data_IF_348325544987
#
_entry.id   IF_348325544987
#
_cell.length_a   1.000
_cell.length_b   1.000
_cell.length_c   1.000
_cell.angle_alpha   90.00
_cell.angle_beta   90.00
_cell.angle_gamma   90.00
#
_symmetry.space_group_name_H-M   'P 1'
#
loop_
_entity.id
_entity.type
_entity.pdbx_description
1 polymer ?
#
# COMPACT_ATOMS: atom_id res chain seq x y z
N UNK A 1 19.43 -1.31 -9.71
CA UNK A 1 20.55 -2.45 -8.74
C UNK A 1 21.74 -1.65 -8.05
N UNK A 2 21.80 -1.86 -6.61
CA UNK A 2 22.45 -1.00 -5.82
C UNK A 2 24.36 -1.03 -6.25
N UNK A 3 24.66 0.11 -6.60
CA UNK A 3 25.89 -0.07 -7.21
C UNK A 3 27.10 0.35 -6.24
N UNK A 4 28.27 -0.74 -5.95
CA UNK A 4 29.31 -0.65 -4.89
C UNK A 4 29.45 0.75 -4.81
N UNK A 5 29.17 1.74 -3.19
CA UNK A 5 29.88 2.62 -2.89
C UNK A 5 31.19 2.48 -2.24
N UNK A 6 32.66 3.57 -2.18
CA UNK A 6 33.58 3.15 -1.71
C UNK A 6 32.98 4.32 -0.02
N UNK A 7 32.40 5.46 -1.18
CA UNK A 7 32.35 6.60 0.41
C UNK A 7 31.23 5.69 1.42
N UNK A 8 30.06 5.00 0.76
CA UNK A 8 29.77 3.75 2.02
C UNK A 8 30.10 2.73 2.75
N UNK A 9 31.33 2.56 2.50
CA UNK A 9 31.98 1.76 2.92
C UNK A 9 33.23 1.77 4.16
N UNK A 10 33.33 3.04 3.57
CA UNK A 10 34.57 3.78 4.17
C UNK A 10 33.38 4.34 5.98
N UNK A 11 32.44 4.98 5.64
CA UNK A 11 31.22 5.62 6.76
C UNK A 11 31.10 4.71 7.50
N UNK A 12 30.74 3.68 6.49
CA UNK A 12 30.27 2.46 7.67
C UNK A 12 30.93 1.84 8.64
N UNK A 13 32.39 2.11 8.20
CA UNK A 13 33.66 1.31 9.03
C UNK A 13 33.80 2.34 10.21
N UNK A 14 33.76 3.73 9.81
CA UNK A 14 34.03 5.01 10.62
C UNK A 14 33.56 4.51 11.53
N UNK A 15 32.22 4.32 11.71
CA UNK A 15 31.01 4.40 12.82
C UNK A 15 31.25 2.80 13.37
N UNK A 16 31.58 1.87 12.56
CA UNK A 16 31.39 0.50 13.12
C UNK A 16 32.65 0.61 14.43
N UNK A 17 33.82 1.59 14.02
CA UNK A 17 34.99 1.71 14.98
C UNK A 17 34.80 2.77 16.20
N UNK A 18 33.88 3.81 15.87
CA UNK A 18 33.86 4.98 16.71
C UNK A 18 32.57 4.30 18.05
N UNK A 19 31.63 3.62 17.59
CA UNK A 19 31.01 2.29 18.62
C UNK A 19 31.74 1.14 19.01
N UNK A 20 33.14 1.40 18.80
CA UNK A 20 33.73 0.52 19.01
C UNK A 20 33.74 -1.13 19.00
N UNK A 21 32.54 -1.28 18.18
CA UNK A 21 32.16 -2.79 17.16
C UNK A 21 33.52 -3.40 16.77
N UNK A 22 33.70 -4.55 16.50
CA UNK A 22 34.24 -5.71 15.94
C UNK A 22 33.35 -5.80 14.93
N UNK A 23 34.16 -6.29 13.77
CA UNK A 23 33.20 -6.68 12.76
C UNK A 23 32.46 -7.92 12.72
N UNK A 24 32.83 -8.74 13.62
CA UNK A 24 32.28 -9.92 14.53
C UNK A 24 31.13 -9.64 15.09
N UNK A 25 31.32 -8.92 15.81
CA UNK A 25 30.02 -8.05 16.82
C UNK A 25 29.26 -6.99 15.83
N UNK A 26 29.17 -6.44 15.01
CA UNK A 26 28.57 -6.02 14.26
C UNK A 26 27.58 -7.04 13.39
N UNK A 27 27.84 -8.01 12.29
CA UNK A 27 28.00 -9.58 11.98
C UNK A 27 26.98 -10.21 13.11
N UNK A 28 27.07 -10.28 13.91
CA UNK A 28 25.97 -11.02 15.16
C UNK A 28 24.77 -10.31 15.47
N UNK A 29 25.25 -8.80 15.55
CA UNK A 29 23.96 -7.78 15.90
C UNK A 29 22.86 -7.39 14.33
N UNK A 30 23.79 -7.62 13.25
CA UNK A 30 22.51 -6.89 12.05
C UNK A 30 22.38 -8.89 11.65
N UNK A 31 22.72 -9.66 12.01
CA UNK A 31 22.61 -11.36 11.54
C UNK A 31 22.34 -11.48 9.59
N UNK A 32 24.27 -10.84 9.70
CA UNK A 32 24.67 -10.71 8.59
C UNK A 32 25.85 -11.53 8.69
N UNK A 33 26.49 -12.16 7.69
CA UNK A 33 27.83 -12.79 7.25
C UNK A 33 28.75 -11.56 7.72
N UNK A 34 29.87 -12.27 8.35
CA UNK A 34 31.28 -11.60 8.82
C UNK A 34 32.35 -11.20 7.12
N UNK A 35 31.73 -12.01 6.38
CA UNK A 35 32.86 -11.96 5.06
C UNK A 35 31.76 -11.18 4.28
N UNK A 36 30.16 -11.47 4.59
CA UNK A 36 29.39 -9.87 3.28
C UNK A 36 30.05 -8.34 4.15
N UNK A 37 29.75 -8.38 5.55
CA UNK A 37 30.02 -7.00 5.90
C UNK A 37 31.64 -6.54 5.19
N UNK A 38 32.82 -7.58 5.39
CA UNK A 38 34.11 -6.86 5.06
C UNK A 38 33.60 -6.18 3.81
N UNK A 39 33.10 -7.15 2.43
CA UNK A 39 33.39 -7.10 1.30
C UNK A 39 32.65 -5.63 1.22
N UNK A 40 31.15 -5.28 2.05
CA UNK A 40 30.67 -3.89 1.67
C UNK A 40 31.58 -2.71 2.50
N UNK A 41 32.36 -2.90 3.38
CA UNK A 41 33.27 -1.69 3.87
C UNK A 41 34.38 -1.44 3.09
N UNK A 42 34.63 -2.49 2.40
CA UNK A 42 35.77 -2.54 1.27
C UNK A 42 35.19 -1.49 -0.01
N UNK A 43 33.65 -1.68 -0.45
CA UNK A 43 33.15 -0.96 -1.45
C UNK A 43 32.97 -1.97 -2.31
N UNK A 44 33.36 -3.50 -2.29
CA UNK A 44 33.89 -4.75 -3.08
C UNK A 44 31.83 -4.91 -3.40
N UNK A 45 30.75 -5.22 -2.91
CA UNK A 45 29.45 -5.77 -2.66
C UNK A 45 28.60 -4.17 -2.43
N UNK A 46 27.49 -4.19 -3.18
CA UNK A 46 26.49 -3.39 -2.83
C UNK A 46 25.74 -3.75 -1.90
N UNK A 47 25.25 -3.22 -0.60
CA UNK A 47 24.33 -3.39 1.03
C UNK A 47 23.00 -3.76 0.24
N UNK A 48 22.48 -4.24 0.36
CA UNK A 48 20.93 -4.77 0.54
C UNK A 48 20.63 -3.65 0.99
N UNK A 49 19.28 -3.08 0.66
CA UNK A 49 18.30 -1.64 1.88
C UNK A 49 17.79 -2.39 3.39
N UNK A 50 17.81 -3.75 3.37
CA UNK A 50 17.32 -4.59 4.85
C UNK A 50 18.63 -4.41 5.47
N UNK A 51 20.10 -4.34 4.96
CA UNK A 51 21.77 -4.21 5.93
C UNK A 51 21.84 -3.19 6.21
N UNK A 52 21.06 -2.19 5.55
CA UNK A 52 21.42 -0.50 5.39
C UNK A 52 21.06 -0.29 6.69
N UNK A 53 19.73 -0.20 6.61
CA UNK A 53 18.80 -0.10 7.89
C UNK A 53 19.14 -0.67 9.41
N UNK A 54 19.40 -2.13 8.97
CA UNK A 54 19.98 -2.70 9.98
C UNK A 54 21.68 -2.09 11.09
N UNK A 55 22.27 -1.83 9.95
CA UNK A 55 23.69 -0.77 10.20
C UNK A 55 22.91 0.12 10.77
N UNK A 56 22.25 1.31 10.13
CA UNK A 56 22.05 2.43 10.38
C UNK A 56 21.18 2.52 11.90
N UNK A 57 20.75 1.34 11.91
CA UNK A 57 19.93 1.54 13.71
C UNK A 57 21.43 0.84 14.57
N UNK A 58 22.00 -0.12 14.37
CA UNK A 58 22.70 -0.69 14.96
C UNK A 58 23.93 0.37 15.37
N UNK A 59 24.25 0.79 14.54
CA UNK A 59 25.69 2.23 14.97
C UNK A 59 24.77 3.61 15.56
N UNK A 60 23.33 3.34 15.40
CA UNK A 60 22.84 4.57 15.53
C UNK A 60 23.41 6.10 15.06
N UNK A 61 23.04 5.91 13.62
CA UNK A 61 22.89 6.60 12.55
C UNK A 61 22.44 7.51 12.03
N UNK A 62 21.19 7.16 12.15
CA UNK A 62 19.62 8.16 12.30
C UNK A 62 20.11 8.86 11.00
N UNK A 63 19.83 8.03 10.16
CA UNK A 63 19.72 7.86 8.61
C UNK A 63 20.68 8.41 7.75
N UNK A 64 21.86 8.72 8.64
CA UNK A 64 23.01 9.07 7.75
C UNK A 64 23.66 7.20 6.70
N UNK A 65 23.50 6.00 7.05
CA UNK A 65 23.62 5.63 6.24
C UNK A 65 22.61 5.55 5.26
N UNK A 66 21.47 5.34 5.61
CA UNK A 66 20.78 5.49 4.66
C UNK A 66 20.60 6.52 3.48
N UNK A 67 20.68 7.49 3.77
CA UNK A 67 20.66 9.13 2.97
C UNK A 67 22.51 8.61 1.86
N UNK A 68 23.25 8.03 2.67
CA UNK A 68 24.43 7.61 1.58
C UNK A 68 23.95 6.35 0.30
N UNK A 69 23.19 5.84 0.92
CA UNK A 69 22.70 4.25 0.10
C UNK A 69 21.83 4.81 -0.99
N UNK A 70 21.09 5.82 -0.58
CA UNK A 70 19.95 5.85 -1.29
C UNK A 70 20.74 7.22 -2.40
N UNK A 71 21.76 7.54 -2.54
CA UNK A 71 22.40 8.52 -3.18
C UNK A 71 21.57 9.95 -3.34
N UNK A 72 22.19 11.08 -3.82
CA UNK A 72 21.15 12.78 -4.23
C UNK A 72 19.70 12.15 -4.51
N UNK A 73 18.80 12.80 -4.46
CA UNK A 73 17.25 12.10 -5.43
C UNK A 73 17.10 12.97 -6.03
N UNK A 74 17.50 12.01 -7.37
CA UNK A 74 17.04 12.87 -8.44
C UNK A 74 15.88 13.29 -8.85
N UNK A 75 16.24 14.98 -9.14
CA UNK A 75 14.23 15.32 -9.16
C UNK A 75 13.37 14.18 -10.32
N UNK A 76 12.81 14.05 -9.61
CA UNK A 76 11.62 13.18 -10.58
C UNK A 76 11.02 14.23 -11.11
N UNK A 77 10.89 14.13 -12.54
CA UNK A 77 10.25 15.51 -13.23
C UNK A 77 9.18 15.43 -12.74
N UNK A 78 8.51 16.64 -13.26
CA UNK A 78 7.47 17.02 -11.95
C UNK A 78 6.23 15.68 -12.73
N UNK A 79 5.80 15.22 -11.60
CA UNK A 79 4.07 14.24 -11.63
C UNK A 79 3.36 14.79 -13.14
N UNK A 80 3.75 14.75 -14.34
CA UNK A 80 2.72 15.18 -15.09
C UNK A 80 1.16 14.77 -14.38
N UNK A 81 0.52 15.84 -13.96
CA UNK A 81 -1.09 15.72 -14.26
C UNK A 81 -1.45 15.40 -15.44
N UNK A 82 -2.29 14.33 -15.46
CA UNK A 82 -2.24 13.85 -16.49
C UNK A 82 -2.57 14.33 -17.52
N UNK A 83 -1.90 15.59 -18.40
CA UNK A 83 -2.53 16.28 -18.87
C UNK A 83 -3.65 15.36 -20.23
N UNK A 84 -5.03 15.77 -20.19
CA UNK A 84 -5.98 14.93 -20.56
C UNK A 84 -5.84 13.71 -20.66
N UNK A 85 -5.80 12.90 -19.97
CA UNK A 85 -7.05 12.05 -19.94
C UNK A 85 -8.34 12.42 -20.27
N UNK A 86 -8.52 12.42 -21.23
CA UNK A 86 -9.76 13.07 -21.72
C UNK A 86 -10.83 11.85 -21.91
N UNK A 87 -11.93 11.59 -21.48
CA UNK A 87 -12.96 10.67 -20.97
C UNK A 87 -12.38 9.57 -21.72
N UNK A 88 -12.00 8.37 -20.60
CA UNK A 88 -11.79 7.41 -21.45
C UNK A 88 -13.14 6.69 -21.04
N UNK A 89 -13.31 6.01 -22.23
CA UNK A 89 -14.45 5.39 -22.39
C UNK A 89 -13.91 3.60 -22.31
N UNK A 90 -14.60 3.07 -21.04
CA UNK A 90 -13.95 2.06 -20.28
C UNK A 90 -15.07 0.71 -21.72
N UNK A 91 -14.28 -0.01 -22.42
CA UNK A 91 -14.70 -1.25 -22.89
C UNK A 91 -14.79 -2.20 -21.61
N UNK A 92 -16.06 -3.13 -21.45
CA UNK A 92 -16.08 -3.94 -20.60
C UNK A 92 -16.15 -5.06 -21.70
N UNK A 93 -15.07 -6.22 -21.77
CA UNK A 93 -14.98 -7.31 -22.97
C UNK A 93 -15.52 -8.56 -22.06
N UNK A 94 -16.72 -9.04 -22.08
CA UNK A 94 -17.52 -10.48 -21.49
C UNK A 94 -16.63 -11.44 -21.89
N UNK A 95 -16.11 -12.17 -21.60
CA UNK A 95 -15.86 -13.79 -22.13
C UNK A 95 -16.92 -14.44 -21.75
N UNK A 96 -17.16 -15.20 -22.84
CA UNK A 96 -18.08 -15.99 -22.68
C UNK A 96 -17.49 -17.80 -21.61
N UNK A 97 -16.31 -17.50 -21.23
CA UNK A 97 -15.87 -18.34 -20.38
C UNK A 97 -15.88 -17.83 -18.77
N UNK A 98 -16.48 -16.92 -19.03
CA UNK A 98 -16.54 -15.92 -17.33
C UNK A 98 -15.86 -14.84 -17.17
N UNK A 99 -14.59 -14.61 -17.99
CA UNK A 99 -13.21 -13.57 -17.11
C UNK A 99 -14.16 -12.17 -18.08
N UNK A 100 -14.30 -11.26 -16.80
CA UNK A 100 -14.43 -10.04 -17.40
C UNK A 100 -13.48 -8.64 -17.57
N UNK A 101 -12.96 -8.09 -18.58
CA UNK A 101 -11.89 -7.63 -18.39
C UNK A 101 -11.99 -5.91 -18.77
N UNK A 102 -11.46 -5.17 -17.65
CA UNK A 102 -11.71 -3.76 -18.43
C UNK A 102 -10.78 -2.98 -18.98
N UNK A 103 -10.12 -2.30 -20.22
CA UNK A 103 -9.97 -1.88 -20.84
C UNK A 103 -10.19 -0.50 -21.14
N UNK A 104 -9.30 0.74 -20.10
CA UNK A 104 -9.47 1.61 -20.64
C UNK A 104 -8.97 2.57 -22.09
N UNK A 105 -10.31 2.41 -23.09
CA UNK A 105 -9.70 2.85 -24.63
C UNK A 105 -9.92 4.66 -24.99
N UNK A 106 -8.76 3.99 -25.20
CA UNK A 106 -8.50 6.52 -25.50
C UNK A 106 -9.03 5.86 -26.99
N UNK A 107 -9.35 7.16 -27.31
CA UNK A 107 -10.31 7.73 -28.61
C UNK A 107 -9.93 7.50 -29.96
N UNK A 108 -8.46 7.41 -29.97
CA UNK A 108 -7.45 7.07 -31.18
C UNK A 108 -7.58 5.32 -31.60
N UNK A 109 -7.70 4.79 -30.30
CA UNK A 109 -7.60 3.43 -30.21
C UNK A 109 -9.19 2.63 -30.64
N UNK A 110 -10.16 3.13 -30.02
CA UNK A 110 -11.66 3.21 -30.36
C UNK A 110 -11.64 3.27 -32.05
N UNK A 111 -10.74 4.31 -32.82
CA UNK A 111 -10.87 4.31 -34.03
C UNK A 111 -10.19 2.59 -35.03
N UNK A 112 -9.31 2.67 -34.37
CA UNK A 112 -8.17 1.73 -34.87
C UNK A 112 -8.79 0.51 -34.93
N UNK A 113 -9.27 -0.39 -33.53
CA UNK A 113 -9.59 -1.24 -33.59
C UNK A 113 -10.82 -2.34 -34.18
N UNK A 114 -11.42 -1.25 -35.15
CA UNK A 114 -12.23 -1.90 -36.44
C UNK A 114 -13.90 -1.79 -35.61
N UNK A 115 -14.54 -0.87 -36.37
CA UNK A 115 -16.19 -1.43 -36.14
C UNK A 115 -16.40 -2.79 -35.83
N UNK A 116 -15.69 -3.67 -35.65
CA UNK A 116 -16.41 -4.84 -34.87
C UNK A 116 -17.85 -4.39 -34.19
N UNK A 117 -18.68 -4.01 -34.53
CA UNK A 117 -20.50 -4.41 -34.20
C UNK A 117 -20.27 -3.95 -32.44
N UNK A 118 -19.91 -3.28 -31.73
CA UNK A 118 -20.62 -2.95 -30.55
C UNK A 118 -21.99 -2.31 -31.25
N UNK A 119 -22.88 -3.12 -30.68
CA UNK A 119 -24.30 -3.18 -30.88
C UNK A 119 -24.68 -2.53 -29.44
N UNK A 120 -24.69 -1.04 -29.68
CA UNK A 120 -25.03 -0.29 -28.39
C UNK A 120 -26.83 -0.26 -28.38
N UNK A 121 -26.76 -1.43 -27.31
CA UNK A 121 -28.45 -1.58 -27.12
C UNK A 121 -28.69 0.02 -26.67
N UNK A 122 -30.10 0.77 -27.27
CA UNK A 122 -30.54 1.69 -27.10
C UNK A 122 -31.44 1.43 -26.11
N UNK A 123 -30.81 1.45 -24.86
CA UNK A 123 -31.74 1.86 -23.70
C UNK A 123 -31.89 3.42 -23.78
N UNK A 124 -33.63 3.23 -24.19
CA UNK A 124 -33.85 4.58 -23.96
C UNK A 124 -33.68 5.07 -22.51
N UNK A 125 -33.00 6.61 -22.41
CA UNK A 125 -32.83 7.28 -21.21
C UNK A 125 -33.61 7.45 -20.10
N UNK A 126 -33.11 7.21 -19.15
CA UNK A 126 -34.24 6.43 -17.93
C UNK A 126 -34.31 7.82 -17.81
N UNK A 127 -36.30 8.29 -17.72
CA UNK A 127 -36.83 9.52 -17.16
C UNK A 127 -36.48 9.93 -15.54
N UNK A 128 -36.62 10.53 -15.28
CA UNK A 128 -36.21 11.22 -13.35
C UNK A 128 -36.75 10.01 -12.64
N UNK A 129 -36.00 10.24 -11.46
CA UNK A 129 -36.24 9.70 -10.64
C UNK A 129 -37.08 9.39 -9.62
N UNK A 130 -37.93 8.45 -9.23
CA UNK A 130 -38.83 9.24 -8.40
C UNK A 130 -37.78 9.31 -6.66
N UNK A 131 -38.05 10.63 -5.91
CA UNK A 131 -37.18 10.54 -4.97
C UNK A 131 -37.18 9.23 -4.17
N UNK A 132 -38.06 8.68 -3.40
CA UNK A 132 -38.21 7.26 -2.79
C UNK A 132 -37.85 6.45 -3.33
N UNK A 133 -37.40 5.69 -4.76
CA UNK A 133 -36.58 5.21 -5.41
C UNK A 133 -35.50 5.57 -5.64
N UNK A 134 -34.86 6.59 -5.49
CA UNK A 134 -33.71 7.22 -4.99
C UNK A 134 -33.29 6.95 -3.73
N UNK A 135 -33.84 7.15 -3.02
CA UNK A 135 -33.23 6.94 -1.41
C UNK A 135 -33.10 5.50 -1.20
N UNK A 136 -34.10 4.51 -1.73
CA UNK A 136 -33.90 3.19 -1.95
C UNK A 136 -33.06 2.49 -2.29
N UNK A 137 -32.71 3.34 -3.89
CA UNK A 137 -31.09 2.58 -4.22
C UNK A 137 -29.77 2.93 -3.86
N UNK A 138 -29.78 4.01 -2.83
CA UNK A 138 -28.85 4.65 -2.43
C UNK A 138 -28.64 4.00 -1.35
N UNK A 139 -29.74 3.27 -0.34
CA UNK A 139 -29.45 2.73 0.57
C UNK A 139 -28.93 1.23 0.16
N UNK A 140 -29.56 0.52 -1.04
CA UNK A 140 -28.74 -0.81 -1.47
C UNK A 140 -27.63 -1.03 -1.86
N UNK A 141 -27.42 -0.03 -2.52
CA UNK A 141 -26.16 0.32 -2.97
C UNK A 141 -24.46 0.73 -2.24
N UNK A 142 -25.17 1.47 -0.71
CA UNK A 142 -24.40 1.21 0.72
C UNK A 142 -24.24 -0.08 1.19
N UNK A 143 -25.27 -0.65 1.16
CA UNK A 143 -25.01 -1.93 1.50
C UNK A 143 -24.45 -3.09 1.16
N UNK A 144 -24.35 -3.47 -0.12
CA UNK A 144 -23.53 -3.48 -1.46
C UNK A 144 -22.09 -3.67 -1.12
N UNK A 145 -21.66 -1.94 -0.79
CA UNK A 145 -20.58 -1.37 -0.73
C UNK A 145 -19.70 -1.82 0.27
N UNK A 146 -20.62 -2.00 1.27
CA UNK A 146 -20.06 -3.02 2.98
C UNK A 146 -19.59 -4.07 2.65
N UNK A 147 -20.53 -5.10 1.71
CA UNK A 147 -20.22 -6.47 1.77
C UNK A 147 -19.00 -6.78 0.67
N UNK A 148 -19.01 -5.53 -0.51
CA UNK A 148 -17.84 -5.41 -1.26
C UNK A 148 -16.70 -5.48 -0.52
N UNK A 149 -16.27 -4.58 0.39
CA UNK A 149 -15.22 -4.28 1.54
C UNK A 149 -15.09 -5.40 1.87
N UNK A 150 -15.90 -6.34 2.70
CA UNK A 150 -15.77 -7.76 3.71
C UNK A 150 -14.93 -8.44 2.33
N UNK A 151 -15.91 -8.65 1.34
CA UNK A 151 -14.76 -9.79 0.39
C UNK A 151 -14.07 -9.18 0.13
N UNK A 152 -13.68 -7.94 -0.04
CA UNK A 152 -12.20 -7.76 -0.46
C UNK A 152 -10.95 -7.41 0.90
N UNK A 153 -11.16 -8.75 1.96
CA UNK A 153 -10.04 -9.17 2.65
C UNK A 153 -9.73 -10.23 2.16
N UNK A 154 -10.55 -10.95 1.62
CA UNK A 154 -10.23 -12.33 1.40
C UNK A 154 -10.30 -12.91 -0.19
N UNK A 155 -10.74 -12.45 -1.22
CA UNK A 155 -10.67 -12.73 -2.57
C UNK A 155 -9.24 -11.72 -3.33
N UNK A 156 -9.21 -12.27 -4.24
CA UNK A 156 -8.31 -12.04 -5.19
C UNK A 156 -8.99 -10.22 -5.95
N UNK A 157 -8.91 -9.44 -6.62
CA UNK A 157 -9.31 -7.62 -6.69
C UNK A 157 -10.09 -8.14 -7.80
N UNK A 158 -9.58 -8.87 -8.60
CA UNK A 158 -10.27 -9.11 -9.89
C UNK A 158 -11.49 -9.22 -10.25
N UNK A 159 -12.02 -10.54 -8.90
CA UNK A 159 -13.16 -10.92 -8.78
C UNK A 159 -14.57 -9.56 -8.74
N UNK A 160 -13.90 -8.59 -7.99
CA UNK A 160 -14.96 -7.49 -6.90
C UNK A 160 -14.59 -6.03 -8.31
N UNK A 161 -13.33 -5.96 -9.00
CA UNK A 161 -13.16 -5.01 -9.59
C UNK A 161 -14.42 -4.51 -10.38
N UNK A 162 -15.02 -5.23 -11.42
CA UNK A 162 -15.95 -5.39 -12.34
C UNK A 162 -17.46 -4.91 -11.95
N UNK A 163 -17.53 -5.36 -10.81
CA UNK A 163 -19.11 -4.73 -9.67
C UNK A 163 -18.30 -3.82 -9.06
N UNK A 164 -17.47 -3.39 -8.61
CA UNK A 164 -16.89 -2.26 -8.01
C UNK A 164 -16.85 -1.12 -9.15
N UNK A 165 -16.37 -1.46 -10.16
CA UNK A 165 -16.56 -0.19 -11.47
C UNK A 165 -17.74 -0.13 -12.08
N UNK A 166 -18.89 -1.07 -12.51
CA UNK A 166 -19.95 -1.15 -12.58
C UNK A 166 -20.86 0.17 -11.89
N UNK A 167 -20.94 -0.71 -10.31
CA UNK A 167 -21.63 0.49 -9.60
C UNK A 167 -21.28 2.01 -9.25
N UNK A 168 -20.45 2.05 -9.39
CA UNK A 168 -19.67 3.39 -9.46
C UNK A 168 -20.25 4.42 -10.79
N UNK A 169 -20.35 3.60 -11.95
CA UNK A 169 -20.75 4.56 -12.98
C UNK A 169 -22.62 4.54 -12.95
N UNK A 170 -23.35 3.36 -12.51
CA UNK A 170 -24.36 3.68 -12.25
C UNK A 170 -24.89 4.68 -11.21
N UNK A 171 -24.09 4.73 -9.88
CA UNK A 171 -24.28 5.68 -9.31
C UNK A 171 -23.95 7.12 -9.69
N UNK A 172 -22.89 7.13 -10.54
CA UNK A 172 -22.94 8.57 -11.24
C UNK A 172 -24.41 8.91 -12.21
N UNK A 173 -24.58 7.83 -13.09
CA UNK A 173 -25.91 8.19 -13.60
C UNK A 173 -27.60 8.02 -13.12
N UNK A 174 -27.51 7.39 -11.80
CA UNK A 174 -28.51 7.75 -11.42
C UNK A 174 -28.56 9.34 -10.22
N UNK A 175 -27.58 9.71 -10.15
CA UNK A 175 -27.32 10.92 -9.79
C UNK A 175 -27.73 12.30 -10.98
N UNK A 176 -27.34 12.01 -12.06
CA UNK A 176 -27.97 12.81 -13.19
C UNK A 176 -29.70 12.89 -13.39
N UNK A 177 -30.64 12.13 -12.72
CA UNK A 177 -31.82 11.87 -12.87
C UNK A 177 -32.50 12.27 -11.53
N UNK A 178 -31.45 12.44 -10.25
CA UNK A 178 -32.14 12.65 -8.98
C UNK A 178 -32.00 14.37 -8.68
N UNK A 179 -32.91 14.24 -7.79
CA UNK A 179 -32.81 15.83 -6.67
C UNK A 179 -31.56 15.78 -5.95
N UNK A 180 -31.45 17.68 -5.65
CA UNK A 180 -30.27 17.89 -5.64
C UNK A 180 -29.80 17.12 -4.07
N UNK A 181 -30.38 16.79 -3.04
CA UNK A 181 -30.20 15.54 -1.78
C UNK A 181 -29.13 14.60 -1.93
N UNK A 182 -30.56 13.71 -2.72
CA UNK A 182 -29.98 12.49 -3.49
C UNK A 182 -28.78 12.52 -4.25
N UNK A 183 -28.86 13.66 -5.02
CA UNK A 183 -27.80 13.88 -6.24
C UNK A 183 -26.37 13.98 -5.36
N UNK A 184 -26.50 14.48 -4.27
CA UNK A 184 -25.48 14.48 -3.52
C UNK A 184 -24.94 13.37 -2.45
N UNK A 185 -25.60 12.59 -2.21
CA UNK A 185 -25.36 11.26 -1.85
C UNK A 185 -24.90 10.09 -2.69
N UNK A 186 -25.40 10.34 -3.80
CA UNK A 186 -25.20 9.36 -4.75
C UNK A 186 -23.57 9.34 -4.89
N UNK A 187 -23.06 10.89 -5.35
CA UNK A 187 -22.09 11.16 -5.70
C UNK A 187 -20.83 10.75 -4.66
N UNK A 188 -21.42 11.43 -3.48
CA UNK A 188 -20.65 11.05 -1.94
C UNK A 188 -20.36 9.39 -2.36
N UNK A 189 -21.20 8.64 -2.43
CA UNK A 189 -21.18 7.35 -2.49
C UNK A 189 -20.03 6.54 -3.64
N UNK A 190 -20.50 7.40 -4.53
CA UNK A 190 -20.12 7.18 -5.87
C UNK A 190 -18.31 7.26 -5.70
N UNK A 191 -17.86 8.45 -4.85
CA UNK A 191 -16.46 8.53 -4.78
C UNK A 191 -15.90 7.75 -3.38
N UNK A 192 -16.48 7.04 -3.24
CA UNK A 192 -16.69 5.91 -2.17
C UNK A 192 -15.85 4.49 -2.76
N UNK A 193 -17.04 4.00 -3.91
CA UNK A 193 -16.58 2.92 -4.85
C UNK A 193 -15.00 2.68 -5.42
N UNK A 194 -15.32 4.42 -6.33
CA UNK A 194 -13.82 4.92 -7.03
C UNK A 194 -13.05 5.10 -6.17
N UNK A 195 -12.95 5.13 -4.70
CA UNK A 195 -11.49 5.13 -3.99
C UNK A 195 -11.31 3.74 -3.71
N UNK A 196 -12.52 2.78 -3.14
CA UNK A 196 -12.27 1.72 -3.27
C UNK A 196 -11.46 0.95 -4.08
N UNK A 197 -12.17 1.00 -5.31
CA UNK A 197 -10.91 0.74 -7.07
C UNK A 197 -10.13 0.87 -7.29
N UNK A 198 -9.48 2.26 -6.69
CA UNK A 198 -8.17 2.69 -6.85
C UNK A 198 -7.23 1.88 -6.07
N UNK A 199 -7.77 1.47 -4.72
CA UNK A 199 -7.14 0.70 -3.49
C UNK A 199 -6.67 -0.93 -4.20
N UNK A 200 -7.83 -1.34 -4.90
CA UNK A 200 -7.84 -2.91 -5.21
C UNK A 200 -7.10 -2.47 -6.73
N UNK A 201 -6.52 -1.98 -7.37
CA UNK A 201 -5.94 -1.62 -8.50
C UNK A 201 -4.41 -1.49 -8.20
N UNK A 202 -3.81 -0.76 -7.04
CA UNK A 202 -2.79 -0.88 -6.38
C UNK A 202 -2.66 -2.99 -5.49
N UNK A 203 -3.56 -2.87 -4.58
CA UNK A 203 -3.47 -4.54 -5.12
C UNK A 203 -2.95 -5.76 -6.12
N UNK A 204 -3.38 -4.72 -7.36
CA UNK A 204 -3.33 -5.41 -8.56
C UNK A 204 -1.91 -5.35 -9.83
N UNK A 205 -0.67 -4.23 -8.26
CA UNK A 205 -0.10 -3.97 -9.03
C UNK A 205 -0.13 -2.30 -9.85
N UNK A 206 -1.07 -1.78 -10.36
CA UNK A 206 -1.06 -1.26 -11.15
C UNK A 206 -1.33 0.15 -10.78
N UNK A 207 -0.31 0.96 -10.36
CA UNK A 207 -0.02 2.06 -9.94
C UNK A 207 -0.84 2.86 -10.32
N UNK A 208 -0.77 2.94 -11.80
CA UNK A 208 -1.65 4.26 -12.91
C UNK A 208 -2.72 4.05 -13.22
N UNK A 209 -3.62 3.36 -12.99
CA UNK A 209 -5.10 3.08 -12.78
C UNK A 209 -5.55 3.14 -11.24
N UNK A 210 -4.95 2.84 -10.13
CA UNK A 210 -4.76 3.63 -9.04
C UNK A 210 -4.87 4.75 -8.71
N UNK A 211 -3.90 5.04 -9.59
CA UNK A 211 -4.05 6.65 -8.96
C UNK A 211 -5.48 7.53 -9.97
N UNK A 212 -5.68 7.15 -11.42
CA UNK A 212 -6.58 7.39 -12.01
C UNK A 212 -7.87 7.35 -11.14
N UNK A 213 -7.93 6.63 -10.82
CA UNK A 213 -9.12 5.70 -9.41
C UNK A 213 -9.20 6.60 -8.61
N UNK A 214 -8.12 7.37 -7.70
CA UNK A 214 -8.40 8.05 -6.76
C UNK A 214 -8.62 9.12 -7.12
N UNK A 215 -8.31 9.99 -8.80
CA UNK A 215 -8.91 11.33 -9.00
C UNK A 215 -9.98 11.03 -9.44
N UNK A 216 -10.54 10.02 -10.19
CA UNK A 216 -12.15 9.98 -10.33
C UNK A 216 -12.65 9.84 -8.79
N UNK A 217 -12.10 9.18 -7.90
CA UNK A 217 -13.02 9.14 -6.80
C UNK A 217 -12.94 11.01 -6.23
N UNK A 218 -12.32 11.73 -6.55
CA UNK A 218 -12.33 13.37 -5.58
C UNK A 218 -13.24 14.14 -6.73
N UNK A 219 -13.14 13.80 -8.36
CA UNK A 219 -13.89 13.99 -9.33
C UNK A 219 -15.70 14.09 -8.51
N UNK A 220 -15.92 12.99 -8.24
CA UNK A 220 -16.98 12.71 -7.61
C UNK A 220 -17.38 13.52 -6.26
N UNK A 221 -16.68 12.94 -5.59
CA UNK A 221 -17.08 13.74 -4.35
C UNK A 221 -17.09 15.54 -4.54
N UNK A 222 -16.41 16.11 -5.05
CA UNK A 222 -16.06 17.08 -5.46
C UNK A 222 -17.54 17.93 -6.53
N UNK A 223 -18.21 16.93 -7.12
CA UNK A 223 -19.27 17.04 -7.76
C UNK A 223 -20.61 17.03 -6.78
N UNK A 224 -20.40 16.03 -5.65
CA UNK A 224 -21.06 15.86 -3.96
C UNK A 224 -21.12 17.11 -3.65
N UNK A 225 -20.32 18.17 -3.23
CA UNK A 225 -19.98 19.40 -3.02
C UNK A 225 -18.47 18.78 -1.79
N UNK A 226 -18.06 17.81 -1.41
CA UNK A 226 -16.93 17.45 -1.01
C UNK A 226 -15.63 17.68 -1.27
N UNK A 227 -14.61 18.96 -0.92
CA UNK A 227 -13.82 18.93 -1.68
C UNK A 227 -12.12 18.72 -0.76
N UNK A 228 -12.72 17.81 0.43
CA UNK A 228 -11.56 17.56 1.15
C UNK A 228 -10.97 16.40 0.84
N UNK A 229 -11.61 15.46 -0.46
CA UNK A 229 -11.24 14.28 -0.48
C UNK A 229 -10.02 14.58 -1.54
N UNK A 230 -9.50 15.69 -2.20
CA UNK A 230 -8.65 15.93 -2.56
C UNK A 230 -7.27 15.63 -1.87
N UNK A 231 -7.38 16.24 -0.29
CA UNK A 231 -6.28 15.94 0.35
C UNK A 231 -6.12 14.52 1.00
N UNK A 232 -7.21 13.41 0.74
CA UNK A 232 -6.91 12.04 0.84
C UNK A 232 -6.13 11.83 -0.28
N UNK A 233 -6.46 12.09 -1.57
CA UNK A 233 -5.26 11.94 -3.10
C UNK A 233 -4.34 11.87 -2.86
N UNK A 234 -3.69 13.31 -1.90
CA UNK A 234 -2.19 13.44 -1.56
C UNK A 234 -1.66 11.89 -0.63
N UNK A 235 -2.41 11.80 0.56
CA UNK A 235 -2.38 10.24 0.90
C UNK A 235 -2.35 8.95 0.36
N UNK A 236 -2.49 9.03 -1.15
CA UNK A 236 -3.13 7.47 -1.48
C UNK A 236 -1.47 7.77 -2.14
N UNK A 237 -1.48 9.14 -3.01
CA UNK A 237 0.03 9.49 -4.03
C UNK A 237 1.17 8.93 -2.60
N UNK A 238 1.12 9.47 -1.52
CA UNK A 238 2.42 9.19 -0.55
C UNK A 238 2.61 7.46 -0.19
N UNK A 239 1.32 7.08 -0.10
CA UNK A 239 1.18 5.48 -0.28
C UNK A 239 1.98 4.66 -1.50
N UNK A 240 1.79 5.16 -2.60
CA UNK A 240 2.37 4.94 -3.87
C UNK A 240 4.07 5.29 -4.06
N UNK A 241 4.35 6.22 -3.12
CA UNK A 241 5.81 6.40 -3.11
C UNK A 241 6.51 5.97 -2.00
N UNK A 242 5.75 5.55 -1.22
CA UNK A 242 6.19 4.49 0.13
C UNK A 242 6.79 3.28 -0.23
N UNK A 243 5.77 2.96 -1.43
CA UNK A 243 6.34 1.48 -2.03
C UNK A 243 7.51 1.26 -3.43
N UNK A 244 7.37 2.52 -3.56
CA UNK A 244 8.54 2.94 -4.18
C UNK A 244 10.14 3.41 -3.59
N UNK A 245 9.75 2.95 -2.40
CA UNK A 245 10.61 3.50 -1.30
C UNK A 245 11.24 4.86 -1.50
N UNK A 246 10.34 5.84 -2.00
CA UNK A 246 11.20 7.40 -2.06
C UNK A 246 10.44 8.11 -0.45
N UNK A 247 11.47 8.02 0.42
CA UNK A 247 10.97 8.88 1.52
C UNK A 247 10.53 10.18 1.60
N UNK A 248 11.25 10.71 0.53
CA UNK A 248 11.20 12.23 0.25
C UNK A 248 10.02 12.54 0.12
N UNK A 249 9.49 12.11 -1.30
CA UNK A 249 8.07 12.12 -2.22
C UNK A 249 7.27 11.81 -0.53
N UNK A 250 7.38 10.92 -0.41
CA UNK A 250 6.64 10.06 1.03
C UNK A 250 6.18 11.67 1.81
N UNK A 251 7.30 11.92 2.69
CA UNK A 251 7.34 12.84 3.57
C UNK A 251 6.27 14.02 3.23
N UNK A 252 7.08 14.97 1.69
CA UNK A 252 6.40 16.02 1.41
C UNK A 252 4.72 15.89 0.88
N UNK A 253 4.77 14.70 0.38
CA UNK A 253 2.88 14.68 -0.06
C UNK A 253 1.92 14.45 1.16
N UNK A 254 3.05 13.73 2.13
CA UNK A 254 1.74 13.22 4.00
C UNK A 254 1.88 14.95 4.48
N UNK A 255 2.64 15.80 4.46
CA UNK A 255 2.94 16.67 4.76
C UNK A 255 1.79 18.04 4.12
N UNK A 256 1.63 17.96 3.29
CA UNK A 256 0.98 19.18 2.43
C UNK A 256 -0.85 18.39 2.65
N UNK A 257 -1.01 17.18 3.10
CA UNK A 257 -2.45 16.60 3.41
C UNK A 257 -2.75 16.89 4.92
N UNK A 258 -1.42 17.47 5.55
CA UNK A 258 -1.93 17.80 6.69
C UNK A 258 -2.55 19.03 7.62
N UNK A 259 -2.79 20.28 6.04
CA UNK A 259 -3.43 21.11 6.22
C UNK A 259 -4.85 21.28 7.25
N UNK A 260 -4.45 22.74 8.18
CA UNK A 260 -5.63 22.57 9.42
C UNK A 260 -7.29 22.58 9.01
N UNK A 261 -7.42 23.22 7.05
CA UNK A 261 -8.33 22.89 7.02
C UNK A 261 -9.25 21.61 5.78
N UNK A 262 -8.05 20.46 6.33
CA UNK A 262 -8.88 18.79 6.15
C UNK A 262 -9.52 18.53 7.57
N UNK A 263 -9.94 17.41 7.29
CA UNK A 263 -10.90 16.50 8.16
C UNK A 263 -9.52 15.81 9.14
N UNK A 264 -9.98 15.68 10.53
CA UNK A 264 -9.12 14.97 11.25
C UNK A 264 -8.69 13.56 10.56
N UNK A 265 -9.73 12.98 9.98
CA UNK A 265 -9.41 11.54 9.71
C UNK A 265 -8.01 11.83 8.59
N UNK A 266 -8.25 12.37 7.64
CA UNK A 266 -7.34 12.78 6.63
C UNK A 266 -6.07 12.87 7.02
N UNK A 267 -5.85 13.92 7.92
CA UNK A 267 -4.99 14.37 8.58
C UNK A 267 -3.66 13.21 9.30
N UNK A 268 -4.96 12.43 9.75
CA UNK A 268 -4.76 11.47 10.82
C UNK A 268 -3.62 10.02 10.00
N UNK A 269 -4.01 10.33 8.59
CA UNK A 269 -3.89 9.12 8.10
C UNK A 269 -2.51 9.68 7.11
N UNK A 270 -3.03 11.18 6.62
CA UNK A 270 -1.53 11.81 6.42
C UNK A 270 -0.09 11.45 7.41
N UNK A 271 -0.32 11.90 8.44
CA UNK A 271 0.29 11.61 9.47
C UNK A 271 1.30 10.30 10.02
N UNK A 272 0.18 9.21 9.23
CA UNK A 272 0.79 7.86 9.58
C UNK A 272 1.92 7.57 8.36
N UNK A 273 1.16 8.27 7.17
CA UNK A 273 2.25 8.36 6.05
C UNK A 273 3.38 8.97 5.98
N UNK A 274 3.36 9.91 6.86
CA UNK A 274 4.89 10.89 7.12
C UNK A 274 5.38 10.21 7.79
N UNK A 275 5.54 9.11 9.44
CA UNK A 275 5.91 8.28 9.83
C UNK A 275 6.16 7.62 9.01
N UNK A 276 5.87 6.17 8.21
CA UNK A 276 6.08 6.03 7.08
C UNK A 276 7.54 6.38 6.68
N UNK A 277 7.49 7.42 5.83
CA UNK A 277 8.52 8.12 4.91
C UNK A 277 9.53 8.32 5.88
N UNK A 278 9.68 9.12 6.74
CA UNK A 278 10.29 8.98 8.24
C UNK A 278 11.26 7.79 8.76
N UNK A 279 10.50 6.55 8.59
CA UNK A 279 10.93 5.52 9.04
C UNK A 279 11.68 4.47 7.35
N UNK A 280 11.05 5.56 6.77
CA UNK A 280 11.95 4.15 5.57
C UNK A 280 13.23 5.57 5.32
N UNK A 281 13.54 7.16 5.82
CA UNK A 281 14.47 7.58 5.89
C UNK A 281 15.64 7.31 6.88
N UNK A 282 15.36 6.27 7.70
CA UNK A 282 15.73 6.20 9.23
C UNK A 282 16.02 7.16 10.16
N UNK A 283 14.99 8.13 10.06
CA UNK A 283 14.85 9.52 11.17
C UNK A 283 13.56 8.75 12.02
N UNK A 284 14.08 8.05 12.97
CA UNK A 284 13.44 7.69 14.25
C UNK A 284 12.69 8.75 15.23
N UNK A 285 13.10 10.00 15.24
CA UNK A 285 12.42 10.70 16.36
C UNK A 285 11.63 11.62 15.13
N UNK A 286 11.74 11.66 14.14
CA UNK A 286 10.68 12.34 12.89
C UNK A 286 9.22 11.14 12.91
N UNK A 287 9.61 10.31 13.11
CA UNK A 287 8.65 8.93 13.07
C UNK A 287 8.14 8.71 14.08
N UNK A 288 8.08 8.52 14.94
CA UNK A 288 8.00 9.01 16.69
C UNK A 288 6.58 10.27 16.60
N UNK A 289 7.20 11.17 17.13
CA UNK A 289 6.54 12.08 16.61
C UNK A 289 5.44 12.68 15.07
N UNK A 290 5.85 11.69 14.47
CA UNK A 290 4.46 11.85 13.24
C UNK A 290 3.33 10.52 14.02
N UNK A 291 3.45 9.52 14.47
CA UNK A 291 2.75 8.65 14.87
C UNK A 291 2.01 9.46 16.15
N UNK A 292 2.61 10.29 17.14
CA UNK A 292 2.26 10.54 18.24
C UNK A 292 0.83 11.82 17.61
N UNK A 293 1.04 12.00 16.56
CA UNK A 293 0.37 13.04 16.02
C UNK A 293 -1.02 12.19 15.39
N UNK A 294 -0.26 11.23 14.56
CA UNK A 294 -1.47 10.73 14.21
C UNK A 294 -2.29 9.72 15.36
N UNK A 295 -1.83 9.52 16.52
CA UNK A 295 -2.71 9.17 17.35
C UNK A 295 -3.61 10.48 17.76
N UNK A 296 -3.27 11.42 17.83
CA UNK A 296 -3.94 12.36 18.27
C UNK A 296 -5.45 12.80 16.97
N UNK A 297 -4.68 12.83 16.07
CA UNK A 297 -5.80 12.62 14.80
C UNK A 297 -6.88 12.24 14.68
N UNK A 298 -6.64 10.26 15.03
CA UNK A 298 -7.32 9.39 15.00
C UNK A 298 -7.90 9.19 16.31
N UNK A 299 -7.81 9.39 17.25
CA UNK A 299 -8.75 9.27 18.43
C UNK A 299 -10.00 9.71 18.85
N UNK A 300 -9.69 11.08 17.78
CA UNK A 300 -11.55 11.65 17.02
C UNK A 300 -11.93 10.71 16.56
N UNK A 301 -13.46 10.16 16.98
CA UNK A 301 -14.22 9.10 15.53
C UNK A 301 -15.36 10.29 15.62
N UNK A 302 -15.17 9.63 14.05
CA UNK A 302 -16.28 10.61 13.09
C UNK A 302 -17.67 9.42 13.20
N UNK A 303 -18.36 9.96 12.59
CA UNK A 303 -19.70 9.12 13.71
C UNK A 303 -20.21 7.96 12.54
N UNK A 304 -20.89 7.23 13.01
CA UNK A 304 -21.16 5.56 12.46
C UNK A 304 -21.50 5.32 11.75
N UNK A 305 -22.12 6.61 10.64
CA UNK A 305 -23.42 6.26 9.45
C UNK A 305 -23.12 5.85 8.42
N UNK A 306 -21.46 6.81 8.31
CA UNK A 306 -20.56 7.12 6.64
C UNK A 306 -19.79 6.28 6.61
N UNK A 307 -19.48 5.64 5.53
CA UNK A 307 -18.26 4.79 5.00
C UNK A 307 -16.62 5.63 5.39
N UNK A 308 -16.47 4.97 6.24
CA UNK A 308 -14.77 5.34 6.64
C UNK A 308 -13.74 5.47 5.68
N UNK A 309 -13.16 6.60 5.23
CA UNK A 309 -11.71 6.37 4.36
C UNK A 309 -10.90 5.55 5.04
N UNK A 310 -10.54 5.05 4.74
CA UNK A 310 -8.64 4.07 4.61
C UNK A 310 -9.44 2.23 5.42
N UNK A 311 -8.32 2.00 6.24
CA UNK A 311 -8.59 0.47 6.87
C UNK A 311 -10.14 0.77 7.47
N UNK A 312 -10.77 -0.38 7.44
CA UNK A 312 -11.51 -0.41 8.54
C UNK A 312 -11.79 -1.47 9.06
N UNK A 313 -10.38 -2.59 9.57
CA UNK A 313 -10.37 -3.42 9.49
C UNK A 313 -8.70 -3.77 10.47
N UNK A 314 -8.43 -2.71 10.98
CA UNK A 314 -7.33 -2.60 12.22
C UNK A 314 -7.94 -1.70 12.99
N UNK A 315 -8.09 -2.11 14.37
CA UNK A 315 -8.58 -1.68 15.51
C UNK A 315 -7.95 -0.41 16.01
N UNK A 316 -6.26 -0.98 16.12
CA UNK A 316 -5.40 0.37 16.48
C UNK A 316 -4.36 0.27 15.27
N UNK A 317 -5.18 0.87 14.34
CA UNK A 317 -4.28 1.40 13.23
C UNK A 317 -2.90 1.68 12.87
N UNK A 318 -2.75 3.21 14.09
CA UNK A 318 -1.34 3.24 14.36
C UNK A 318 -0.23 2.45 14.78
N UNK A 319 -0.72 1.90 16.07
CA UNK A 319 -0.46 0.87 16.26
C UNK A 319 0.68 -0.47 15.24
N UNK A 320 -0.44 -1.02 14.77
CA UNK A 320 0.04 -1.40 13.33
C UNK A 320 1.38 -0.61 12.40
N UNK A 321 0.82 0.51 12.33
CA UNK A 321 1.86 1.36 11.77
C UNK A 321 3.20 1.79 12.64
N UNK A 322 3.44 1.79 13.37
CA UNK A 322 4.56 1.94 14.61
C UNK A 322 5.26 0.44 14.11
N UNK A 323 4.27 -1.14 14.81
CA UNK A 323 5.35 -2.07 13.92
C UNK A 323 6.23 -2.16 12.50
N UNK A 324 5.40 -1.69 11.43
CA UNK A 324 5.55 -0.84 10.48
C UNK A 324 6.90 -0.47 10.28
N UNK A 325 6.64 0.49 10.66
CA UNK A 325 8.02 1.57 10.96
C UNK A 325 9.12 1.21 11.67
N UNK A 326 9.03 0.46 12.54
CA UNK A 326 10.20 -0.38 13.38
C UNK A 326 10.93 -1.33 12.25
N UNK A 327 9.67 -2.45 11.35
CA UNK A 327 10.45 -3.02 10.16
C UNK A 327 11.65 -1.89 9.19
N UNK A 328 11.11 -1.00 8.95
CA UNK A 328 11.85 0.11 8.30
C UNK A 328 12.77 0.99 8.64
N UNK A 329 12.71 0.86 10.08
CA UNK A 329 13.95 1.85 11.02
C UNK A 329 15.17 0.69 10.95
N UNK A 330 14.99 -0.78 11.10
CA UNK A 330 15.89 -1.64 11.23
C UNK A 330 16.09 -2.29 12.52
N UNK A 331 14.73 -1.95 13.19
CA UNK A 331 14.50 -2.29 14.66
C UNK A 331 13.50 -3.84 14.91
N UNK A 332 14.02 -4.89 14.43
CA UNK A 332 13.22 -6.25 14.25
C UNK A 332 12.78 -6.82 15.20
N UNK A 333 13.94 -6.68 16.57
CA UNK A 333 12.98 -6.79 17.70
C UNK A 333 11.53 -6.88 18.17
N UNK A 334 11.97 -5.44 17.94
CA UNK A 334 10.74 -4.29 18.75
C UNK A 334 9.29 -4.19 17.58
N UNK A 335 10.36 -4.64 16.29
CA UNK A 335 8.49 -4.63 14.99
C UNK A 335 7.79 -5.81 15.40
N UNK A 336 8.74 -6.79 15.28
CA UNK A 336 7.91 -8.16 16.16
C UNK A 336 7.37 -8.65 16.94
N UNK A 337 7.19 -7.51 18.34
CA UNK A 337 6.82 -7.57 19.63
C UNK A 337 5.21 -6.78 18.96
N UNK A 338 5.76 -5.41 18.24
CA UNK A 338 4.48 -4.31 18.45
C UNK A 338 3.36 -5.64 17.25
N UNK A 339 4.43 -5.77 16.40
CA UNK A 339 3.45 -6.60 15.39
C UNK A 339 2.73 -7.75 15.88
N UNK A 340 2.66 -8.14 16.84
CA UNK A 340 2.44 -9.78 17.31
C UNK A 340 0.85 -9.01 17.93
N UNK A 341 1.62 -8.18 19.00
CA UNK A 341 0.21 -7.60 19.60
C UNK A 341 -1.06 -6.75 19.08
N UNK A 342 -0.26 -6.66 17.72
CA UNK A 342 -1.45 -5.47 16.88
C UNK A 342 -2.21 -6.83 16.42
N UNK A 343 -1.52 -7.91 15.68
CA UNK A 343 -2.26 -8.95 14.91
C UNK A 343 -3.19 -9.26 15.67
N UNK A 344 -2.72 -9.93 16.95
CA UNK A 344 -3.95 -10.62 17.68
C UNK A 344 -5.21 -9.98 18.04
N UNK A 345 -5.30 -8.50 17.35
CA UNK A 345 -6.15 -7.78 17.47
C UNK A 345 -7.28 -7.91 16.21
N UNK A 346 -6.84 -8.30 15.40
CA UNK A 346 -6.99 -8.65 13.99
C UNK A 346 -8.03 -9.91 13.81
N UNK A 347 -9.44 -9.26 13.22
CA UNK A 347 -10.02 -10.46 13.03
C UNK A 347 -9.60 -11.41 11.98
N UNK A 348 -9.85 -13.08 11.89
CA UNK A 348 -9.17 -13.68 11.38
C UNK A 348 -9.88 -13.73 9.70
N UNK A 349 -11.55 -13.15 9.94
CA UNK A 349 -11.68 -13.01 8.63
C UNK A 349 -11.39 -11.60 7.52
N UNK A 350 -10.15 -10.46 8.16
CA UNK A 350 -9.60 -10.18 6.72
C UNK A 350 -8.27 -10.33 6.67
N UNK A 351 -8.37 -11.57 5.93
CA UNK A 351 -7.06 -12.33 5.52
C UNK A 351 -6.35 -11.72 4.98
N UNK A 352 -6.56 -10.48 4.05
CA UNK A 352 -5.59 -9.68 3.53
C UNK A 352 -4.95 -8.59 4.36
N UNK A 353 -5.42 -8.15 5.80
CA UNK A 353 -4.79 -7.87 6.48
C UNK A 353 -3.88 -8.77 7.44
N UNK A 354 -4.74 -9.49 7.51
CA UNK A 354 -3.57 -10.97 7.96
C UNK A 354 -2.07 -11.03 7.49
N UNK A 355 -2.49 -11.42 6.05
CA UNK A 355 -1.27 -11.95 5.23
C UNK A 355 -0.29 -10.54 4.85
N UNK A 356 -0.71 -9.28 5.23
CA UNK A 356 -0.03 -7.50 4.46
C UNK A 356 0.73 -7.65 6.04
N UNK A 357 0.35 -8.14 7.04
CA UNK A 357 0.92 -7.46 8.80
C UNK A 357 2.19 -8.45 8.67
N UNK A 358 1.38 -9.91 8.84
CA UNK A 358 1.98 -11.04 9.36
C UNK A 358 2.94 -12.04 8.59
N UNK A 359 3.26 -11.79 7.22
CA UNK A 359 4.15 -11.36 6.39
C UNK A 359 5.18 -10.49 6.41
N UNK A 360 4.64 -9.16 6.98
CA UNK A 360 6.11 -7.98 7.76
C UNK A 360 6.39 -8.75 9.10
N UNK A 361 5.55 -9.30 9.38
CA UNK A 361 5.97 -9.54 11.22
C UNK A 361 6.72 -10.97 11.02
N UNK A 362 6.80 -12.03 10.15
CA UNK A 362 7.92 -12.89 9.64
C UNK A 362 9.12 -12.56 9.45
N UNK A 363 8.99 -11.28 8.30
CA UNK A 363 9.91 -10.80 7.97
C UNK A 363 10.86 -10.25 9.13
N UNK A 364 9.89 -9.83 10.17
CA UNK A 364 10.89 -8.92 11.69
C UNK A 364 11.60 -10.23 12.24
N UNK A 365 11.08 -11.04 12.47
CA UNK A 365 11.65 -12.16 13.02
C UNK A 365 12.92 -12.60 12.13
N UNK A 366 12.46 -13.10 11.08
CA UNK A 366 13.77 -13.40 10.03
C UNK A 366 14.89 -12.56 10.11
N UNK A 367 14.85 -10.92 10.20
CA UNK A 367 15.99 -9.89 10.45
C UNK A 367 16.49 -10.00 12.08
N UNK A 368 15.59 -10.60 13.07
CA UNK A 368 16.17 -10.85 14.48
C UNK A 368 16.75 -11.81 14.58
N UNK A 369 17.42 -12.53 13.29
CA UNK A 369 17.94 -14.42 13.51
C UNK A 369 16.65 -15.09 13.88
N UNK A 370 15.89 -15.27 14.21
CA UNK A 370 14.61 -16.13 14.65
C UNK A 370 14.16 -16.71 12.99
N UNK A 371 15.35 -17.56 12.77
CA UNK A 371 14.76 -18.17 11.72
C UNK A 371 13.83 -19.44 11.45
N UNK A 372 13.71 -20.05 12.72
CA UNK A 372 12.23 -21.16 13.05
C UNK A 372 11.21 -20.66 13.39
N UNK A 373 11.04 -19.96 14.07
CA UNK A 373 9.96 -18.69 14.48
C UNK A 373 9.60 -18.07 13.31
N UNK A 374 10.08 -17.58 12.52
CA UNK A 374 10.05 -17.18 11.45
C UNK A 374 9.16 -18.18 10.29
N UNK A 375 9.58 -19.00 9.58
CA UNK A 375 9.21 -20.14 9.34
C UNK A 375 7.76 -20.43 9.41
N UNK A 376 7.41 -20.75 11.05
CA UNK A 376 6.63 -20.92 11.84
C UNK A 376 5.16 -20.04 11.41
N UNK A 377 5.33 -18.98 11.63
CA UNK A 377 4.69 -17.72 11.25
C UNK A 377 4.47 -17.69 9.78
N UNK A 378 5.09 -17.72 8.95
CA UNK A 378 5.35 -17.45 7.68
C UNK A 378 4.19 -18.45 7.21
N UNK A 379 4.47 -20.02 7.70
CA UNK A 379 3.80 -21.71 7.23
C UNK A 379 2.16 -21.32 7.24
N UNK A 380 1.65 -20.77 8.11
CA UNK A 380 0.14 -20.32 7.84
C UNK A 380 -0.35 -19.30 7.15
N UNK A 381 0.42 -18.36 6.38
CA UNK A 381 -0.07 -17.48 6.07
C UNK A 381 -0.28 -17.61 4.46
N UNK A 382 0.77 -18.37 3.60
CA UNK A 382 0.82 -19.08 2.67
C UNK A 382 -0.39 -18.80 1.76
N UNK A 383 -1.66 -19.99 2.22
CA UNK A 383 -2.79 -20.12 1.52
C UNK A 383 -3.16 -18.89 1.51
N UNK A 384 -3.43 -17.97 2.21
CA UNK A 384 -4.36 -16.59 1.93
C UNK A 384 -3.33 -15.72 1.56
N UNK A 385 -2.25 -15.24 1.17
CA UNK A 385 -1.49 -15.02 0.36
C UNK A 385 -1.73 -15.67 -1.09
N UNK A 386 -1.95 -16.94 -1.40
CA UNK A 386 -2.19 -17.31 -2.65
C UNK A 386 -4.14 -16.86 -2.90
N UNK A 387 -4.68 -16.66 -2.04
CA UNK A 387 -6.01 -15.96 -1.70
C UNK A 387 -6.29 -14.69 -2.37
N UNK A 388 -5.37 -14.06 -1.86
CA UNK A 388 -5.37 -12.12 -2.02
C UNK A 388 -4.79 -12.03 -3.14
N UNK A 389 -3.95 -12.42 -3.61
CA UNK A 389 -2.97 -12.22 -4.49
C UNK A 389 -2.54 -10.66 -5.03
N UNK A 390 -2.24 -10.28 -3.85
CA UNK A 390 -1.93 -8.90 -3.51
C UNK A 390 -0.35 -8.32 -3.67
N UNK A 391 -0.49 -7.55 -5.01
CA UNK A 391 1.28 -7.22 -5.44
C UNK A 391 1.93 -6.85 -3.89
N UNK A 392 1.16 -5.80 -3.27
CA UNK A 392 1.70 -5.27 -1.76
C UNK A 392 1.84 -5.90 -0.73
N UNK A 393 1.56 -7.21 -0.73
CA UNK A 393 1.85 -8.36 0.19
C UNK A 393 3.24 -9.05 -0.80
N UNK A 394 3.20 -9.23 -1.65
CA UNK A 394 4.41 -10.04 -2.45
C UNK A 394 5.65 -8.96 -2.14
N UNK A 395 5.79 -7.51 -2.59
CA UNK A 395 6.84 -6.82 -1.91
C UNK A 395 7.08 -7.00 -0.89
N UNK A 396 6.50 -7.25 0.34
CA UNK A 396 7.14 -7.84 1.69
C UNK A 396 7.50 -9.34 1.52
N UNK A 397 6.88 -10.56 0.71
CA UNK A 397 7.00 -11.92 0.57
C UNK A 397 8.68 -12.07 0.20
N UNK A 398 8.77 -11.15 -0.68
CA UNK A 398 10.06 -11.38 -1.83
C UNK A 398 11.22 -10.40 -0.77
N UNK A 399 10.84 -9.82 0.23
CA UNK A 399 11.98 -9.55 1.16
C UNK A 399 12.30 -10.41 1.51
N UNK A 400 10.82 -11.62 2.93
CA UNK A 400 11.49 -12.02 3.39
C UNK A 400 11.63 -14.06 2.80
N UNK A 401 11.60 -14.10 1.53
CA UNK A 401 12.18 -14.87 0.45
C UNK A 401 13.72 -14.73 0.70
N UNK A 402 14.01 -13.50 0.39
CA UNK A 402 15.69 -13.09 0.38
C UNK A 402 16.06 -13.40 1.50
N UNK A 403 15.73 -12.88 2.90
CA UNK A 403 16.26 -12.90 3.84
C UNK A 403 16.34 -14.53 4.38
N UNK A 404 15.74 -15.54 4.23
CA UNK A 404 15.79 -17.27 4.53
C UNK A 404 16.66 -17.79 3.60
N UNK A 405 16.65 -17.17 2.18
CA UNK A 405 17.38 -17.97 1.21
C UNK A 405 18.88 -17.66 1.98
N UNK A 406 19.26 -16.64 2.57
CA UNK A 406 20.51 -16.80 3.42
C UNK A 406 21.06 -17.84 4.48
N UNK A 407 19.73 -18.82 4.46
CA UNK A 407 20.06 -19.54 5.53
C UNK A 407 19.48 -21.01 4.58
N UNK A 408 20.09 -21.80 3.78
CA UNK A 408 19.63 -22.87 2.38
C UNK A 408 19.93 -24.14 3.49
N UNK A 409 20.55 -24.10 4.82
CA UNK A 409 20.45 -25.50 5.35
C UNK A 409 19.21 -25.54 6.37
N UNK A 410 18.87 -24.62 6.43
CA UNK A 410 17.76 -24.59 7.18
C UNK A 410 16.73 -25.24 7.50
N UNK A 411 16.23 -26.74 8.29
CA UNK A 411 15.52 -27.68 7.49
C UNK A 411 13.79 -26.65 7.30
N UNK A 412 13.35 -26.04 8.24
CA UNK A 412 12.19 -24.51 8.35
C UNK A 412 12.45 -24.45 6.50
N UNK A 413 13.40 -23.71 6.65
CA UNK A 413 13.68 -22.57 5.57
C UNK A 413 13.50 -23.32 3.99
N UNK A 414 13.96 -24.65 4.11
CA UNK A 414 14.17 -25.98 2.77
C UNK A 414 12.48 -26.22 2.62
N UNK A 415 11.65 -26.47 3.54
CA UNK A 415 10.32 -26.89 3.39
C UNK A 415 9.27 -25.87 3.10
N UNK A 416 10.01 -24.45 3.17
CA UNK A 416 8.97 -23.45 3.00
C UNK A 416 9.43 -22.99 1.32
N UNK A 417 10.43 -23.13 0.86
CA UNK A 417 11.30 -22.87 -0.46
C UNK A 417 10.73 -22.81 -1.16
N UNK A 418 10.15 -24.38 -1.76
CA UNK A 418 9.28 -24.60 -3.23
C UNK A 418 8.05 -23.30 -2.99
N UNK A 419 6.84 -23.31 -1.85
CA UNK A 419 5.97 -22.59 -2.26
C UNK A 419 6.33 -21.19 -2.01
N UNK A 420 7.10 -20.29 -1.25
CA UNK A 420 7.73 -19.10 -1.27
C UNK A 420 8.47 -18.84 -2.91
N UNK A 421 8.98 -20.12 -3.31
CA UNK A 421 8.81 -19.47 -4.87
C UNK A 421 8.05 -18.94 -5.72
N UNK A 422 6.79 -20.44 -5.38
CA UNK A 422 6.01 -20.13 -6.22
C UNK A 422 5.11 -18.35 -6.17
N UNK A 423 4.90 -18.40 -4.93
CA UNK A 423 4.31 -17.19 -4.58
C UNK A 423 5.11 -15.44 -4.64
N UNK A 424 6.11 -15.51 -5.23
CA UNK A 424 6.75 -14.37 -5.24
C UNK A 424 7.66 -14.57 -6.66
N UNK A 425 7.09 -15.10 -7.57
CA UNK A 425 6.98 -15.40 -8.90
C UNK A 425 5.92 -13.78 -9.25
N UNK A 426 6.18 -12.66 -9.91
CA UNK A 426 5.40 -12.43 -10.40
C UNK A 426 4.35 -13.65 -11.34
N UNK A 427 2.72 -12.79 -11.56
CA UNK A 427 1.97 -13.41 -11.99
C UNK A 427 2.78 -13.32 -13.54
N UNK A 428 2.57 -14.98 -14.49
CA UNK A 428 2.44 -14.71 -15.94
C UNK A 428 1.49 -14.23 -16.62
N UNK A 429 1.85 -12.99 -17.26
CA UNK A 429 0.39 -12.08 -18.05
C UNK A 429 0.43 -13.18 -19.19
#
# INVERSE_FOLDING_TARGET
MPQPSTGFGEELRKRRLDNGLSLTALSAAVHYSKAQLSKVERGIKAPSRDLVRLCDAVLRADGALVALATGPATETPPVQTADGINEEEWTMQLSPDGPSWFQPVGRRQAVGAGAASLMRLPMGGPGPLAPSAGEGMLEASRSLFTHYRRLGQSVEPGFLLPGLIAQTHTLRELSAHADDGTRRDLMALGSRYAEYVGWLMQETGDERAALWWTQRAVDLAAAGGDRTLGGYALVRRALITLYQDDAAQTVALAQRAQSGTLPPRIRGLAAQREAQGHALAGDSDACRRALDRARTFLARQDGADTPVIGSMHLPDSVGMVTGWCLVDLGRPREAAEELDRQLALVSRDAVRTQVRYGVRRALAYASDGEIDHACEVTAPLLDGVAAVRSATVTIDLRRLARFLARHPNHSAVRRLAPRLGTLTRPPTS
#
